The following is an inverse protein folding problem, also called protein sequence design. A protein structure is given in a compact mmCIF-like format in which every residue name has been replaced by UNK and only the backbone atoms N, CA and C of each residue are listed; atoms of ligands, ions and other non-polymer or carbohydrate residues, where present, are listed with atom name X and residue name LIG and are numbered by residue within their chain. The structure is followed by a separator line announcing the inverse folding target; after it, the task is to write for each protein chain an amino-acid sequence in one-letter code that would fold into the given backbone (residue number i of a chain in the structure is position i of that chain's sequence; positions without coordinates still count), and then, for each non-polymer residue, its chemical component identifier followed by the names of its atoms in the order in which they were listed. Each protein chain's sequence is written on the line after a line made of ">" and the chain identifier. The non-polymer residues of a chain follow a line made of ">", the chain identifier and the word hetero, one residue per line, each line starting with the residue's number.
data_IF_124577482738
#
_entry.id   IF_124577482738
#
_cell.length_a   1.000
_cell.length_b   1.000
_cell.length_c   1.000
_cell.angle_alpha   90.00
_cell.angle_beta   90.00
_cell.angle_gamma   90.00
#
_symmetry.space_group_name_H-M   'P 1'
#
loop_
_entity.id
_entity.type
_entity.pdbx_description
1 polymer ?
#
# COMPACT_ATOMS: atom_id res chain seq x y z
N UNK A 1 10.27 -2.11 -20.02
CA UNK A 1 10.32 -3.40 -19.43
C UNK A 1 8.62 -4.09 -19.37
N UNK A 2 9.31 -5.29 -19.47
CA UNK A 2 7.36 -6.48 -19.29
C UNK A 2 7.59 -6.99 -17.85
N UNK A 3 6.23 -6.21 -17.37
CA UNK A 3 6.34 -6.66 -15.64
C UNK A 3 4.99 -7.22 -15.92
N UNK A 4 5.33 -8.26 -15.01
CA UNK A 4 4.05 -9.24 -14.36
C UNK A 4 3.53 -8.82 -13.11
N UNK A 5 2.01 -7.95 -12.60
CA UNK A 5 1.71 -7.73 -11.44
C UNK A 5 0.40 -8.21 -10.76
N UNK A 6 0.53 -8.70 -9.83
CA UNK A 6 -0.70 -9.23 -9.33
C UNK A 6 -1.59 -8.41 -8.39
N UNK A 7 -2.88 -8.53 -8.24
CA UNK A 7 -3.44 -7.51 -7.50
C UNK A 7 -4.08 -6.16 -8.45
N UNK A 8 -3.62 -6.71 -9.48
CA UNK A 8 -3.68 -5.16 -10.37
C UNK A 8 -5.45 -4.74 -10.36
N UNK A 9 -6.57 -5.63 -10.33
CA UNK A 9 -7.94 -4.96 -10.51
C UNK A 9 -8.11 -4.35 -8.46
N UNK A 10 -7.56 -4.51 -8.06
CA UNK A 10 -7.69 -4.11 -6.49
C UNK A 10 -7.58 -2.35 -6.59
N UNK A 11 -7.80 -1.96 -5.79
CA UNK A 11 -7.45 -0.32 -5.41
C UNK A 11 -6.27 0.26 -5.45
N UNK A 12 -5.32 -0.60 -4.41
CA UNK A 12 -3.60 -0.32 -4.65
C UNK A 12 -3.39 -0.56 -6.05
N UNK A 13 -3.25 -1.77 -6.77
CA UNK A 13 -3.07 -2.11 -7.87
C UNK A 13 -3.49 -1.71 -9.11
N UNK A 14 -4.30 -1.02 -8.49
CA UNK A 14 -4.98 0.04 -9.72
C UNK A 14 -4.21 1.16 -10.03
N UNK A 15 -3.84 1.56 -9.52
CA UNK A 15 -2.91 2.98 -9.22
C UNK A 15 -1.57 2.66 -9.75
N UNK A 16 -0.73 1.49 -9.46
CA UNK A 16 0.31 0.54 -9.65
C UNK A 16 0.66 0.02 -11.33
N UNK A 17 -0.95 -0.29 -11.66
CA UNK A 17 -1.14 -0.47 -12.71
C UNK A 17 -0.95 0.35 -14.03
N UNK A 18 -2.02 1.47 -13.80
CA UNK A 18 -1.65 3.06 -14.41
C UNK A 18 -0.78 3.65 -14.48
N UNK A 19 0.05 3.86 -13.45
CA UNK A 19 1.38 4.50 -13.55
C UNK A 19 2.62 3.74 -14.22
N UNK A 20 2.27 2.48 -14.22
CA UNK A 20 3.63 1.83 -15.21
C UNK A 20 3.27 1.67 -16.63
N UNK A 21 1.67 1.54 -17.20
CA UNK A 21 1.23 1.75 -17.98
C UNK A 21 1.89 3.16 -18.82
N UNK A 22 1.71 4.25 -18.06
CA UNK A 22 2.01 5.72 -18.20
C UNK A 22 3.33 5.78 -18.62
N UNK A 23 4.34 4.96 -17.51
CA UNK A 23 5.32 5.52 -17.75
C UNK A 23 6.16 4.64 -19.24
N UNK A 24 4.99 3.78 -20.08
CA UNK A 24 5.16 2.93 -20.99
C UNK A 24 6.04 1.86 -21.57
N UNK A 25 5.43 0.54 -19.84
CA UNK A 25 5.85 -0.55 -19.35
C UNK A 25 4.69 -1.52 -20.24
N UNK A 26 5.54 -2.63 -20.44
CA UNK A 26 3.82 -3.92 -21.18
C UNK A 26 3.86 -4.28 -19.44
N UNK A 27 2.50 -4.06 -19.11
CA UNK A 27 2.11 -4.74 -17.74
C UNK A 27 1.32 -6.32 -18.21
N UNK A 28 1.65 -7.28 -17.52
CA UNK A 28 0.63 -8.55 -17.47
C UNK A 28 0.37 -8.86 -16.12
N UNK A 29 -1.12 -8.10 -16.09
CA UNK A 29 -1.87 -8.42 -14.96
C UNK A 29 -2.23 -10.33 -14.31
N UNK A 30 -1.60 -10.54 -13.08
CA UNK A 30 -2.26 -11.74 -12.79
C UNK A 30 -3.51 -11.70 -11.77
N UNK A 31 -4.30 -11.75 -11.89
CA UNK A 31 -5.27 -11.67 -11.00
C UNK A 31 -6.85 -13.07 -11.85
N UNK A 32 -7.58 -12.89 -11.00
CA UNK A 32 -8.56 -14.28 -10.88
C UNK A 32 -9.14 -14.09 -12.35
N UNK A 33 -9.46 -12.73 -13.23
CA UNK A 33 -9.92 -12.67 -14.49
C UNK A 33 -8.80 -13.39 -15.66
N UNK A 34 -7.44 -13.53 -15.31
CA UNK A 34 -6.48 -13.97 -16.32
C UNK A 34 -6.61 -15.27 -15.65
N UNK A 35 -6.67 -15.76 -14.68
CA UNK A 35 -6.89 -17.33 -14.53
C UNK A 35 -6.04 -17.51 -13.33
N UNK A 36 -5.27 -16.31 -12.62
CA UNK A 36 -4.07 -16.46 -11.57
C UNK A 36 -4.75 -16.02 -10.40
N UNK A 37 -4.45 -17.30 -9.74
CA UNK A 37 -4.96 -17.33 -7.60
C UNK A 37 -4.05 -17.07 -6.73
N UNK A 38 -3.88 -16.81 -5.76
CA UNK A 38 -3.04 -16.62 -4.56
C UNK A 38 -2.77 -18.05 -4.51
N UNK A 39 -1.54 -18.61 -4.75
CA UNK A 39 -1.09 -20.20 -4.41
C UNK A 39 -0.49 -20.47 -5.92
N UNK A 40 -0.55 -20.07 -6.82
CA UNK A 40 -0.38 -20.72 -7.89
C UNK A 40 1.25 -19.97 -8.45
N UNK A 41 1.41 -21.14 -9.11
CA UNK A 41 2.83 -21.02 -9.56
C UNK A 41 2.79 -20.53 -11.12
N UNK A 42 2.69 -19.37 -11.71
CA UNK A 42 2.63 -18.60 -12.74
C UNK A 42 3.76 -19.23 -14.14
N UNK A 43 3.62 -19.51 -14.86
CA UNK A 43 4.78 -18.53 -16.18
C UNK A 43 5.15 -17.49 -16.07
N UNK A 44 6.14 -17.03 -15.68
CA UNK A 44 6.73 -16.01 -15.72
C UNK A 44 7.91 -15.84 -16.76
N UNK A 45 8.51 -16.32 -17.50
CA UNK A 45 9.39 -16.38 -18.38
C UNK A 45 9.22 -14.73 -19.14
N UNK A 46 10.13 -14.38 -19.53
CA UNK A 46 10.11 -13.55 -20.53
C UNK A 46 9.82 -12.40 -19.33
N UNK A 47 9.23 -12.20 -18.58
CA UNK A 47 9.09 -10.93 -17.48
C UNK A 47 10.32 -10.34 -16.55
N UNK A 48 10.69 -9.03 -17.11
CA UNK A 48 11.87 -8.01 -16.53
C UNK A 48 11.46 -7.84 -14.74
N UNK A 49 10.50 -7.92 -14.21
CA UNK A 49 10.07 -7.45 -13.11
C UNK A 49 9.01 -8.23 -12.54
N UNK A 50 8.51 -8.66 -11.49
CA UNK A 50 7.38 -8.95 -10.66
C UNK A 50 6.70 -7.99 -9.60
N UNK A 51 5.76 -7.78 -9.64
CA UNK A 51 5.22 -6.79 -8.70
C UNK A 51 4.16 -7.63 -7.84
N UNK A 52 3.87 -7.46 -6.43
CA UNK A 52 3.33 -8.43 -5.91
C UNK A 52 2.61 -7.47 -5.11
N UNK A 53 0.78 -7.21 -5.50
CA UNK A 53 0.38 -6.51 -4.53
C UNK A 53 -0.97 -6.75 -4.07
N UNK A 54 -1.49 -8.09 -4.59
CA UNK A 54 -2.51 -8.89 -4.53
C UNK A 54 -1.82 -9.94 -3.00
N UNK A 55 -3.39 -9.42 -2.11
CA UNK A 55 -3.56 -9.86 -0.78
C UNK A 55 -5.42 -10.36 -0.41
N UNK A 56 -5.33 -11.29 0.29
CA UNK A 56 -6.35 -11.78 0.93
C UNK A 56 -7.36 -11.19 1.63
N UNK A 57 -8.12 -10.96 1.89
CA UNK A 57 -8.77 -10.21 3.30
C UNK A 57 -10.48 -10.41 3.06
N UNK A 58 -10.64 -10.04 4.12
CA UNK A 58 -12.51 -9.93 4.15
C UNK A 58 -12.51 -8.50 3.83
N UNK A 59 -13.19 -8.38 3.11
CA UNK A 59 -13.37 -6.60 2.23
C UNK A 59 -13.83 -5.71 3.24
N UNK A 60 -12.62 -4.60 3.19
CA UNK A 60 -12.29 -3.69 3.92
C UNK A 60 -12.10 -3.65 5.52
N UNK A 61 -11.13 -5.13 5.59
CA UNK A 61 -10.15 -5.34 6.53
C UNK A 61 -9.20 -5.69 6.34
N UNK A 62 -8.02 -5.18 5.86
CA UNK A 62 -6.73 -5.98 5.83
C UNK A 62 -6.21 -6.26 7.74
N UNK A 63 -6.05 -5.28 8.63
CA UNK A 63 -5.90 -5.96 9.89
C UNK A 63 -7.09 -6.67 10.66
N UNK A 64 -7.20 -7.89 11.28
CA UNK A 64 -8.13 -8.61 11.08
C UNK A 64 -8.86 -8.86 10.07
N UNK A 65 -8.40 -9.11 9.14
CA UNK A 65 -9.22 -9.45 7.29
C UNK A 65 -8.80 -10.99 7.26
N UNK A 66 -8.47 -11.73 8.38
CA UNK A 66 -8.20 -13.34 8.44
C UNK A 66 -9.62 -14.00 8.89
N UNK A 67 -10.26 -13.00 9.23
CA UNK A 67 -11.90 -13.89 9.80
C UNK A 67 -11.88 -14.77 10.62
N UNK A 68 -12.39 -15.64 10.27
CA UNK A 68 -12.33 -17.07 11.98
C UNK A 68 -11.37 -18.51 11.09
N UNK A 69 -10.45 -17.76 9.85
CA UNK A 69 -9.90 -18.64 9.36
C UNK A 69 -8.43 -18.20 9.16
N UNK A 70 -7.60 -18.27 9.97
CA UNK A 70 -6.29 -17.73 9.92
C UNK A 70 -5.41 -18.62 9.60
N UNK A 71 -5.64 -19.62 9.43
CA UNK A 71 -4.61 -20.73 8.84
C UNK A 71 -4.91 -20.55 7.37
N UNK A 72 -6.35 -20.34 6.85
CA UNK A 72 -6.15 -20.64 5.34
C UNK A 72 -5.82 -19.03 4.93
N UNK A 73 -6.10 -17.93 5.94
CA UNK A 73 -5.63 -16.20 5.38
C UNK A 73 -3.95 -16.61 5.33
N UNK A 74 -3.07 -17.22 6.77
CA UNK A 74 -1.88 -17.51 6.09
C UNK A 74 -1.43 -18.38 4.89
N UNK A 75 -2.06 -19.37 4.56
CA UNK A 75 -1.51 -20.21 3.59
C UNK A 75 -1.65 -19.40 2.03
N UNK A 76 -2.85 -18.73 2.19
CA UNK A 76 -2.89 -18.06 0.82
C UNK A 76 -2.04 -16.78 0.93
N UNK A 77 -1.78 -15.71 1.67
CA UNK A 77 -1.06 -14.54 1.81
C UNK A 77 0.52 -14.59 2.10
N UNK A 78 1.09 -15.95 2.77
CA UNK A 78 2.51 -16.18 3.32
C UNK A 78 3.13 -17.12 2.16
N UNK A 79 1.98 -18.41 1.78
CA UNK A 79 3.06 -19.77 1.41
C UNK A 79 2.50 -19.17 -0.04
N UNK A 80 0.92 -18.60 -0.59
CA UNK A 80 1.06 -18.35 -1.72
C UNK A 80 1.89 -17.39 -2.31
N UNK A 81 2.45 -16.16 -1.85
CA UNK A 81 3.37 -15.08 -2.11
C UNK A 81 4.71 -16.13 -2.28
N UNK A 82 5.22 -16.71 -1.46
CA UNK A 82 6.38 -17.55 -1.56
C UNK A 82 6.51 -18.43 -2.84
N UNK A 83 5.39 -18.81 -2.93
CA UNK A 83 4.83 -20.21 -4.41
C UNK A 83 5.01 -18.73 -5.53
N UNK A 84 5.03 -17.85 -5.21
CA UNK A 84 4.77 -16.59 -6.54
C UNK A 84 6.44 -16.38 -6.39
N UNK A 85 6.90 -16.03 -5.58
CA UNK A 85 8.24 -15.39 -5.62
C UNK A 85 9.19 -16.33 -5.98
N UNK A 86 9.02 -17.90 -5.95
CA UNK A 86 9.96 -19.21 -6.31
C UNK A 86 9.52 -18.97 -8.13
N UNK A 87 8.47 -19.06 -8.31
CA UNK A 87 8.21 -18.96 -9.83
C UNK A 87 8.80 -17.83 -10.67
N UNK A 88 9.27 -16.65 -9.35
CA UNK A 88 9.62 -15.17 -10.61
C UNK A 88 11.10 -15.54 -10.43
N UNK A 89 12.03 -16.11 -9.76
CA UNK A 89 13.39 -16.95 -9.28
C UNK A 89 13.64 -17.76 -10.29
N UNK A 90 12.82 -18.78 -10.35
CA UNK A 90 12.64 -20.14 -11.68
C UNK A 90 12.55 -19.92 -12.40
N UNK A 91 12.04 -18.53 -13.27
CA UNK A 91 12.06 -18.34 -14.63
C UNK A 91 12.83 -17.36 -15.09
N UNK A 92 13.67 -16.44 -14.01
CA UNK A 92 14.67 -15.46 -14.49
C UNK A 92 14.24 -14.65 -14.33
N UNK A 93 12.96 -14.10 -14.08
CA UNK A 93 12.54 -12.47 -13.40
C UNK A 93 13.99 -11.69 -13.06
N UNK A 94 14.25 -10.67 -13.31
CA UNK A 94 15.07 -10.23 -13.18
C UNK A 94 15.59 -9.16 -11.70
N UNK A 95 14.24 -8.78 -11.31
CA UNK A 95 13.64 -8.39 -9.56
C UNK A 95 11.92 -8.80 -9.21
N UNK A 96 12.23 -8.25 -8.04
CA UNK A 96 11.26 -8.46 -7.11
C UNK A 96 10.60 -7.18 -6.21
N UNK A 97 9.19 -7.17 -6.60
CA UNK A 97 9.11 -6.01 -5.63
C UNK A 97 7.99 -5.91 -5.19
N UNK A 98 7.38 -5.94 -3.85
CA UNK A 98 6.82 -6.48 -2.88
C UNK A 98 5.61 -5.52 -1.93
N UNK A 99 4.53 -5.38 -1.60
CA UNK A 99 3.68 -4.29 -1.94
C UNK A 99 3.51 -4.79 0.39
N UNK A 100 4.77 -4.34 1.31
CA UNK A 100 4.63 -4.77 2.32
C UNK A 100 3.80 -3.42 2.85
N UNK A 101 3.82 -3.58 4.21
CA UNK A 101 2.96 -2.46 5.09
C UNK A 101 3.74 -2.01 5.92
N UNK A 102 3.18 -0.65 6.74
CA UNK A 102 4.03 0.03 8.12
C UNK A 102 3.28 -0.93 9.02
N UNK A 103 2.42 -2.17 9.00
CA UNK A 103 2.11 -3.18 10.00
C UNK A 103 3.46 -3.67 10.36
N UNK A 104 3.91 -4.04 9.63
CA UNK A 104 4.86 -4.93 10.27
C UNK A 104 6.06 -4.06 11.38
N UNK A 105 5.86 -3.00 11.76
CA UNK A 105 6.48 -2.54 12.49
C UNK A 105 5.33 -2.00 13.91
N UNK A 106 3.96 -2.47 14.21
CA UNK A 106 3.32 -2.19 14.81
C UNK A 106 3.29 -2.36 15.45
N UNK A 107 4.83 -3.49 16.85
CA UNK A 107 4.92 -4.03 18.05
C UNK A 107 6.07 -2.84 18.62
N UNK A 108 6.25 -1.73 17.72
CA UNK A 108 6.75 -0.85 18.65
C UNK A 108 5.98 0.30 19.12
N UNK A 109 6.67 0.89 20.60
CA UNK A 109 5.85 1.40 21.16
C UNK A 109 4.91 2.80 20.70
N UNK A 110 4.36 3.17 21.20
CA UNK A 110 3.61 4.43 20.72
C UNK A 110 4.42 5.80 20.69
N UNK A 111 4.42 6.63 19.23
CA UNK A 111 5.15 7.68 19.20
C UNK A 111 6.68 7.21 18.32
N UNK A 112 6.90 6.15 18.23
CA UNK A 112 8.45 5.78 17.87
C UNK A 112 8.59 6.26 16.45
N UNK A 113 9.32 6.52 15.68
CA UNK A 113 9.78 6.92 14.53
C UNK A 113 10.41 5.73 14.25
N UNK A 114 9.73 5.24 12.60
CA UNK A 114 10.06 4.25 11.96
C UNK A 114 11.04 4.38 10.62
N UNK A 115 12.54 4.35 10.87
CA UNK A 115 13.32 4.29 9.98
C UNK A 115 12.93 3.04 9.19
N UNK A 116 13.85 3.59 7.59
CA UNK A 116 13.43 2.37 6.45
C UNK A 116 14.51 0.70 6.93
N UNK A 117 15.76 1.10 8.20
CA UNK A 117 16.32 -0.18 8.44
C UNK A 117 16.15 -0.46 9.68
N UNK A 118 14.81 -0.07 10.31
CA UNK A 118 14.04 -0.36 11.10
C UNK A 118 13.79 -2.11 11.34
N UNK A 119 14.08 -3.09 12.13
CA UNK A 119 13.46 -4.46 11.86
C UNK A 119 12.10 -4.28 12.21
N UNK A 120 11.53 -5.34 11.68
CA UNK A 120 10.24 -6.05 11.81
C UNK A 120 9.84 -6.16 12.99
N UNK A 121 9.12 -6.08 13.96
CA UNK A 121 8.02 -5.58 14.85
C UNK A 121 6.85 -5.95 14.60
N UNK A 122 6.09 -7.11 14.12
CA UNK A 122 4.39 -7.34 14.23
C UNK A 122 4.28 -7.31 15.44
N UNK A 123 2.35 -7.06 15.33
CA UNK A 123 1.85 -6.79 16.48
C UNK A 123 0.53 -7.93 15.95
N UNK A 124 -0.21 -8.11 15.10
CA UNK A 124 -1.02 -8.79 14.32
C UNK A 124 -0.86 -9.90 13.59
N UNK A 125 -1.42 -10.88 12.93
CA UNK A 125 -0.68 -11.79 12.24
C UNK A 125 -0.95 -11.39 10.36
N UNK A 126 -1.61 -9.93 10.53
CA UNK A 126 -1.03 -9.54 8.91
C UNK A 126 -0.16 -8.65 8.87
N UNK A 127 0.59 -8.59 9.74
CA UNK A 127 1.78 -7.80 9.92
C UNK A 127 2.89 -8.82 9.99
N UNK A 128 2.63 -9.48 10.67
CA UNK A 128 3.71 -11.18 10.54
C UNK A 128 3.83 -11.33 9.50
N UNK A 129 2.31 -11.91 8.61
CA UNK A 129 2.63 -12.29 7.30
C UNK A 129 3.59 -11.31 6.70
N UNK A 130 3.27 -10.27 6.38
CA UNK A 130 4.03 -9.34 5.46
C UNK A 130 5.81 -9.23 6.09
N UNK A 131 5.76 -9.18 7.47
CA UNK A 131 7.43 -9.50 7.95
C UNK A 131 7.90 -11.13 7.46
N UNK A 132 7.51 -11.92 7.74
CA UNK A 132 7.94 -13.35 7.06
C UNK A 132 8.21 -13.32 5.15
N UNK A 133 7.18 -13.17 4.92
CA UNK A 133 7.26 -12.37 3.55
C UNK A 133 8.54 -11.49 2.75
N UNK A 134 8.81 -10.60 3.69
CA UNK A 134 10.28 -9.68 3.26
C UNK A 134 11.17 -10.71 4.21
N UNK A 135 11.23 -11.36 5.18
CA UNK A 135 12.64 -12.02 5.24
C UNK A 135 12.87 -13.50 4.31
N UNK A 136 11.63 -14.16 3.83
CA UNK A 136 11.62 -14.91 2.36
C UNK A 136 11.97 -14.34 1.02
N UNK A 137 12.27 -13.24 0.87
CA UNK A 137 12.57 -12.23 0.22
C UNK A 137 13.96 -11.71 0.11
N UNK A 138 14.10 -11.25 0.99
CA UNK A 138 15.64 -10.98 1.61
C UNK A 138 16.70 -11.77 1.37
N UNK A 139 15.99 -13.23 1.05
CA UNK A 139 16.65 -14.92 1.48
C UNK A 139 17.21 -14.97 -0.13
N UNK A 140 16.50 -14.52 -1.40
CA UNK A 140 16.60 -14.89 -2.24
C UNK A 140 17.81 -14.43 -3.29
N UNK A 141 18.08 -14.67 -4.19
CA UNK A 141 19.58 -15.02 -4.85
C UNK A 141 19.46 -13.82 -6.14
N UNK A 142 18.10 -13.07 -5.61
CA UNK A 142 17.98 -11.81 -7.18
C UNK A 142 17.39 -10.33 -6.10
N UNK A 143 17.53 -9.54 -6.91
CA UNK A 143 17.08 -8.54 -6.20
C UNK A 143 15.77 -8.40 -6.24
N UNK A 144 15.63 -8.12 -4.83
CA UNK A 144 14.19 -7.59 -4.31
C UNK A 144 14.18 -6.67 -3.15
N UNK A 145 12.89 -5.67 -3.26
CA UNK A 145 12.44 -4.88 -1.92
C UNK A 145 11.13 -4.83 -1.63
N UNK A 146 10.94 -4.96 -0.44
CA UNK A 146 9.79 -4.89 0.34
C UNK A 146 9.24 -3.20 0.27
N UNK A 147 7.87 -3.04 0.16
CA UNK A 147 7.38 -1.89 -0.07
C UNK A 147 6.81 -1.19 1.20
N UNK A 148 6.96 -0.95 2.22
CA UNK A 148 6.09 -0.76 3.97
C UNK A 148 5.70 0.35 3.45
N UNK A 149 4.69 0.24 2.61
CA UNK A 149 3.14 1.48 2.45
C UNK A 149 2.52 1.63 3.94
N UNK A 150 1.79 3.20 4.01
CA UNK A 150 0.96 3.39 4.85
C UNK A 150 -0.43 3.24 4.18
N UNK A 151 -1.38 4.03 4.93
CA UNK A 151 -2.95 4.23 4.41
C UNK A 151 -2.41 4.07 3.10
N UNK A 152 -3.31 4.18 2.08
CA UNK A 152 -3.32 4.23 0.63
C UNK A 152 -4.62 5.21 0.66
N UNK A 153 -4.12 5.93 0.02
CA UNK A 153 -5.77 6.70 -0.70
C UNK A 153 -5.41 6.97 -1.94
N UNK A 154 -6.70 7.62 -3.01
CA UNK A 154 -7.13 8.24 -4.00
C UNK A 154 -8.10 8.08 -4.95
N UNK A 155 -9.09 8.34 -5.72
CA UNK A 155 -9.59 8.11 -6.88
C UNK A 155 -9.84 6.49 -7.20
N UNK A 156 -10.99 5.88 -7.18
CA UNK A 156 -11.62 5.06 -7.68
C UNK A 156 -12.86 4.53 -6.69
N UNK A 157 -13.70 3.25 -7.34
CA UNK A 157 -14.65 2.67 -6.84
C UNK A 157 -14.57 2.27 -5.42
N UNK A 158 -14.84 2.89 -4.49
CA UNK A 158 -14.69 2.53 -3.30
C UNK A 158 -13.81 2.76 -2.31
N UNK A 159 -13.16 3.88 -2.29
CA UNK A 159 -12.24 4.68 -2.01
C UNK A 159 -12.39 4.70 -0.48
N UNK A 160 -11.35 4.70 0.59
CA UNK A 160 -11.15 4.20 1.90
C UNK A 160 -11.76 5.37 2.60
N UNK A 161 -12.25 6.32 2.01
CA UNK A 161 -13.09 7.69 3.29
C UNK A 161 -14.57 7.82 2.20
N UNK A 162 -14.39 6.97 2.17
CA UNK A 162 -16.49 6.86 0.57
C UNK A 162 -17.37 7.02 2.26
N UNK A 163 -17.23 6.05 3.07
CA UNK A 163 -18.16 6.00 4.15
C UNK A 163 -17.79 7.39 5.29
N UNK A 164 -16.70 7.67 5.63
CA UNK A 164 -16.30 8.96 6.07
C UNK A 164 -16.78 10.40 6.02
N UNK A 165 -17.15 10.34 4.72
CA UNK A 165 -17.61 11.63 3.70
C UNK A 165 -18.87 11.78 3.63
N UNK A 166 -19.45 10.24 3.74
CA UNK A 166 -21.05 10.45 3.73
C UNK A 166 -21.54 10.40 5.23
N UNK A 167 -20.78 9.65 5.76
CA UNK A 167 -21.50 9.92 7.20
C UNK A 167 -21.00 11.57 8.22
N UNK A 168 -20.30 11.91 7.78
CA UNK A 168 -20.06 13.39 8.25
C UNK A 168 -20.70 14.47 7.25
N UNK A 169 -21.30 14.12 5.90
CA UNK A 169 -22.13 15.28 4.94
C UNK A 169 -23.52 14.87 5.49
N UNK A 170 -23.79 13.63 5.86
CA UNK A 170 -25.05 13.51 6.92
C UNK A 170 -25.81 13.73 8.07
N UNK A 171 -23.84 14.91 8.88
CA UNK A 171 -24.37 15.14 9.82
C UNK A 171 -24.08 13.77 10.98
N UNK A 172 -23.44 13.11 10.89
CA UNK A 172 -23.42 12.23 11.50
C UNK A 172 -22.00 12.14 12.66
N UNK A 173 -22.01 12.25 13.57
CA UNK A 173 -20.87 12.42 14.43
C UNK A 173 -19.85 11.18 13.86
N UNK A 174 -18.18 12.22 13.90
CA UNK A 174 -17.20 12.04 13.81
C UNK A 174 -15.83 11.41 14.69
N UNK A 175 -15.67 10.08 14.74
CA UNK A 175 -14.91 10.24 16.41
C UNK A 175 -13.27 10.47 15.52
N UNK A 176 -12.41 12.16 16.56
CA UNK A 176 -11.05 12.13 16.17
C UNK A 176 -10.53 11.19 15.98
N UNK A 177 -9.72 11.45 15.12
CA UNK A 177 -8.58 10.26 14.18
C UNK A 177 -7.41 10.89 13.21
N UNK A 178 -5.98 10.60 13.85
CA UNK A 178 -5.06 11.03 12.66
C UNK A 178 -4.13 9.57 12.57
N UNK A 179 -3.71 9.63 10.85
CA UNK A 179 -3.48 8.28 10.76
C UNK A 179 -2.28 9.22 9.63
N UNK A 180 -1.31 8.35 9.03
CA UNK A 180 -0.20 8.19 8.38
C UNK A 180 -1.01 8.08 6.84
N UNK A 181 -0.71 8.66 5.49
CA UNK A 181 -1.30 8.42 4.71
C UNK A 181 -0.60 8.51 2.98
N UNK A 182 -1.03 7.91 2.39
CA UNK A 182 0.29 7.87 1.01
C UNK A 182 -1.02 8.38 -0.33
N UNK A 183 -0.83 9.25 -1.28
CA UNK A 183 -1.48 8.64 -2.17
C UNK A 183 -1.29 7.42 -3.10
N UNK A 184 -2.52 6.86 -4.12
CA UNK A 184 -1.82 6.17 -4.88
C UNK A 184 -0.49 5.96 -6.22
N UNK A 185 -0.52 7.49 -6.56
CA UNK A 185 0.08 7.41 -7.87
C UNK A 185 1.36 8.00 -7.44
N UNK A 186 1.74 8.47 -5.96
CA UNK A 186 2.82 8.71 -5.63
C UNK A 186 3.65 7.09 -5.09
N UNK A 187 2.39 6.05 -4.33
CA UNK A 187 3.23 4.98 -4.19
C UNK A 187 3.54 4.25 -6.06
N UNK A 188 2.86 4.27 -7.21
CA UNK A 188 3.26 4.44 -8.12
C UNK A 188 4.40 4.59 -8.84
N UNK A 189 4.83 6.05 -8.34
CA UNK A 189 6.28 6.93 -9.00
C UNK A 189 6.79 6.44 -8.30
N UNK A 190 7.65 5.99 -6.70
CA UNK A 190 8.09 5.16 -5.77
C UNK A 190 8.40 4.06 -6.60
N UNK A 191 7.54 2.96 -6.79
CA UNK A 191 8.01 2.11 -7.68
C UNK A 191 8.40 2.56 -8.73
N UNK A 192 8.37 3.07 -10.07
CA UNK A 192 8.46 3.41 -10.55
C UNK A 192 10.07 3.89 -10.91
N UNK A 193 10.46 4.52 -9.52
CA UNK A 193 11.89 4.51 -9.07
C UNK A 193 13.25 3.50 -8.82
N UNK A 194 12.09 2.60 -8.02
CA UNK A 194 12.69 1.53 -7.58
C UNK A 194 12.56 0.14 -8.72
N UNK A 195 12.21 0.76 -9.53
CA UNK A 195 12.14 -0.18 -11.11
C UNK A 195 13.27 0.23 -11.83
N UNK A 196 13.88 1.88 -11.97
CA UNK A 196 14.78 2.21 -12.48
C UNK A 196 16.28 1.95 -11.79
N UNK A 197 16.20 1.88 -10.74
CA UNK A 197 17.25 1.99 -9.52
C UNK A 197 18.24 0.37 -9.80
N UNK A 198 19.59 0.86 -10.35
CA UNK A 198 20.71 -0.56 -10.34
C UNK A 198 20.83 -1.30 -9.26
N UNK A 199 20.35 -0.71 -7.60
CA UNK A 199 20.68 -1.66 -6.61
C UNK A 199 19.53 -0.96 -5.65
N UNK A 200 18.86 -2.49 -5.61
CA UNK A 200 17.63 -2.45 -4.86
C UNK A 200 17.73 -2.37 -2.80
N UNK A 201 17.76 -1.15 -2.58
CA UNK A 201 17.66 -1.70 -1.05
C UNK A 201 16.64 -2.75 -0.78
N UNK A 202 17.03 -3.91 0.21
CA UNK A 202 15.93 -4.81 0.61
C UNK A 202 14.82 -4.33 0.98
N UNK A 203 14.40 -2.71 2.21
CA UNK A 203 12.95 -2.65 2.03
C UNK A 203 13.08 -0.62 1.98
N UNK A 204 12.12 -0.57 2.07
CA UNK A 204 11.71 1.19 1.56
C UNK A 204 10.40 1.44 2.49
N UNK A 205 10.24 2.51 3.74
CA UNK A 205 9.00 3.23 3.99
C UNK A 205 8.49 3.83 2.78
N UNK A 206 7.17 3.64 2.79
CA UNK A 206 6.43 4.48 1.39
C UNK A 206 4.84 5.56 2.49
N UNK A 207 4.92 6.53 2.77
CA UNK A 207 4.60 7.15 3.56
C UNK A 207 4.75 9.01 3.27
N UNK A 208 3.25 9.52 2.87
CA UNK A 208 3.69 10.98 2.69
C UNK A 208 3.18 12.00 4.01
N UNK A 209 1.51 11.61 4.28
CA UNK A 209 0.84 12.98 4.95
C UNK A 209 0.77 12.00 6.47
N UNK A 210 0.91 12.76 7.60
CA UNK A 210 0.39 13.24 8.68
C UNK A 210 -0.82 13.56 8.40
N UNK A 211 -2.27 13.02 8.32
CA UNK A 211 -3.57 13.75 8.45
C UNK A 211 -4.74 13.25 9.50
N UNK A 212 -5.00 14.24 10.01
CA UNK A 212 -5.93 14.12 11.26
C UNK A 212 -7.26 14.61 10.57
N UNK A 213 -8.20 13.71 10.90
CA UNK A 213 -10.12 13.83 10.22
C UNK A 213 -10.09 15.23 10.34
N UNK A 214 -10.07 16.15 11.12
CA UNK A 214 -10.40 17.45 11.13
C UNK A 214 -9.96 18.34 9.74
N UNK A 215 -8.51 17.86 9.73
CA UNK A 215 -8.34 18.74 8.86
C UNK A 215 -8.43 18.53 7.54
N UNK A 216 -8.79 16.73 7.40
CA UNK A 216 -8.95 16.15 5.89
C UNK A 216 -10.83 16.64 5.66
N UNK A 217 -12.08 17.11 6.76
CA UNK A 217 -13.03 17.29 6.73
C UNK A 217 -13.32 18.88 6.47
N UNK A 218 -12.05 19.16 7.09
CA UNK A 218 -12.49 20.66 6.91
C UNK A 218 -11.86 21.27 5.17
N UNK A 219 -11.37 20.60 4.62
CA UNK A 219 -10.88 20.52 3.38
C UNK A 219 -12.67 20.04 2.63
N UNK A 220 -12.84 18.97 2.82
CA UNK A 220 -14.25 18.62 2.47
C UNK A 220 -15.30 19.66 2.98
N UNK A 221 -15.58 20.10 4.10
CA UNK A 221 -16.63 21.47 4.11
C UNK A 221 -16.30 22.65 3.00
N UNK A 222 -15.05 22.90 2.99
CA UNK A 222 -14.32 23.57 2.13
C UNK A 222 -15.17 23.77 0.77
N UNK A 223 -15.07 22.32 0.23
CA UNK A 223 -15.85 21.90 -1.21
C UNK A 223 -17.10 22.57 -1.06
N UNK A 224 -17.87 21.50 -0.19
CA UNK A 224 -19.01 21.35 -0.57
C UNK A 224 -19.84 22.10 0.29
N UNK A 225 -19.48 23.09 0.85
CA UNK A 225 -20.26 23.97 1.45
C UNK A 225 -20.90 24.00 2.70
N UNK A 226 -20.77 22.48 3.40
CA UNK A 226 -21.11 21.73 4.68
C UNK A 226 -21.26 22.71 5.65
N UNK A 227 -22.61 22.86 6.69
CA UNK A 227 -22.21 24.00 7.88
C UNK A 227 -22.44 22.63 9.59
N UNK A 228 -21.97 21.19 9.06
CA UNK A 228 -21.44 20.14 9.90
C UNK A 228 -20.41 20.76 10.60
N UNK A 229 -20.39 19.95 12.12
CA UNK A 229 -19.20 20.28 13.29
C UNK A 229 -18.27 19.47 12.62
N UNK A 230 -17.12 20.37 12.31
CA UNK A 230 -15.19 19.20 12.31
C UNK A 230 -15.68 18.38 13.56
N UNK A 231 -14.96 17.14 13.78
CA UNK A 231 -14.12 16.56 14.64
C UNK A 231 -13.65 17.09 15.81
N UNK A 232 -13.34 16.84 16.97
CA UNK A 232 -11.91 17.69 17.65
C UNK A 232 -10.54 16.87 16.84
N UNK A 233 -9.83 17.79 17.32
CA UNK A 233 -8.40 17.20 16.93
C UNK A 233 -7.84 15.43 17.36
N UNK A 234 -7.72 14.69 17.03
CA UNK A 234 -6.50 13.86 17.78
C UNK A 234 -5.53 14.01 18.23
N UNK A 235 -5.09 13.58 19.09
CA UNK A 235 -3.77 13.53 20.02
C UNK A 235 -2.85 12.57 19.04
N UNK A 236 -1.79 13.53 18.56
CA UNK A 236 -0.87 13.05 17.66
C UNK A 236 0.30 12.04 18.27
N UNK A 237 0.60 12.19 19.87
CA UNK A 237 1.21 11.70 20.64
C UNK A 237 1.59 9.93 20.33
N UNK A 238 0.54 9.19 19.91
CA UNK A 238 0.74 7.86 19.85
C UNK A 238 1.31 7.44 18.08
N UNK A 239 0.98 8.01 17.48
CA UNK A 239 1.21 8.23 16.21
C UNK A 239 2.67 7.46 15.53
N UNK A 240 2.91 6.68 15.19
CA UNK A 240 4.00 5.95 14.81
C UNK A 240 4.28 6.77 13.19
N UNK A 241 5.59 7.24 13.14
CA UNK A 241 5.48 8.37 11.33
C UNK A 241 6.66 7.25 10.72
N UNK A 242 6.94 6.66 9.64
CA UNK A 242 7.87 6.42 8.72
C UNK A 242 8.72 7.78 8.25
N UNK A 243 10.10 7.44 8.67
CA UNK A 243 10.78 7.87 7.81
C UNK A 243 11.19 7.25 6.25
N UNK A 244 10.81 7.97 5.60
CA UNK A 244 11.35 7.37 3.65
C UNK A 244 12.54 7.80 3.36
N UNK A 245 13.18 7.98 4.33
CA UNK A 245 14.84 8.37 4.18
C UNK A 245 15.61 8.10 2.65
N UNK A 246 15.03 6.78 2.09
CA UNK A 246 15.30 5.62 1.01
C UNK A 246 14.97 6.00 -0.30
N UNK A 247 13.61 6.41 -0.26
CA UNK A 247 12.87 6.52 -1.46
C UNK A 247 13.27 8.40 -1.65
N UNK A 248 13.13 9.23 -0.68
CA UNK A 248 14.05 10.31 -0.58
C UNK A 248 15.26 10.63 -1.81
N UNK A 249 16.09 9.79 -0.78
CA UNK A 249 17.62 9.68 -1.64
C UNK A 249 17.48 9.38 -3.49
N UNK A 250 16.45 8.84 -3.92
CA UNK A 250 16.34 8.05 -5.12
C UNK A 250 15.41 9.40 -5.82
N UNK A 251 15.13 10.61 -4.94
CA UNK A 251 14.53 11.54 -5.92
C UNK A 251 13.00 11.38 -5.72
N UNK A 252 12.51 10.42 -4.55
CA UNK A 252 11.30 10.50 -4.42
C UNK A 252 10.37 12.02 -3.48
N UNK A 253 9.70 12.19 -4.46
CA UNK A 253 8.68 13.66 -3.77
C UNK A 253 7.10 13.35 -4.05
N UNK A 254 6.72 13.06 -2.98
CA UNK A 254 5.31 12.92 -2.75
C UNK A 254 4.70 14.25 -2.91
N UNK A 255 3.34 14.23 -3.46
CA UNK A 255 2.58 15.46 -3.83
C UNK A 255 1.69 16.24 -2.01
N UNK A 256 2.04 15.31 -1.23
CA UNK A 256 1.33 16.31 0.42
C UNK A 256 0.64 16.85 0.02
N UNK A 257 0.06 17.75 0.93
CA UNK A 257 -1.21 18.26 0.83
C UNK A 257 -1.93 18.70 -0.39
N UNK A 258 -0.96 19.37 -1.36
CA UNK A 258 -1.65 20.34 -2.60
C UNK A 258 -1.95 18.86 -3.64
N UNK A 259 -1.34 17.41 -3.46
CA UNK A 259 -2.13 16.67 -4.22
C UNK A 259 -3.22 16.23 -3.17
N UNK A 260 -3.67 15.81 -2.03
CA UNK A 260 -5.11 15.90 -1.26
C UNK A 260 -5.80 16.98 -1.70
N UNK A 261 -5.70 18.01 -1.90
CA UNK A 261 -6.70 19.11 -2.06
C UNK A 261 -7.13 18.85 -3.80
N UNK A 262 -6.48 18.56 -4.58
CA UNK A 262 -6.35 18.38 -5.86
C UNK A 262 -7.57 16.71 -5.91
N UNK A 263 -6.83 16.03 -5.29
CA UNK A 263 -7.72 14.46 -5.54
C UNK A 263 -9.11 14.89 -4.81
N UNK A 264 -9.08 15.82 -3.99
CA UNK A 264 -10.69 15.45 -3.24
C UNK A 264 -11.91 15.88 -3.77
N UNK A 265 -12.06 16.90 -5.17
CA UNK A 265 -13.52 16.87 -5.48
C UNK A 265 -13.65 15.42 -6.50
N UNK A 266 -12.45 14.54 -6.92
CA UNK A 266 -12.46 12.93 -7.34
C UNK A 266 -13.21 12.42 -6.81
N UNK A 267 -12.47 12.47 -5.23
CA UNK A 267 -13.32 11.75 -4.05
C UNK A 267 -14.71 11.77 -3.92
N UNK A 268 -15.03 12.88 -3.91
CA UNK A 268 -16.55 13.47 -3.26
C UNK A 268 -17.66 13.36 -4.97
N UNK A 269 -16.93 13.11 -5.72
CA UNK A 269 -17.88 12.46 -6.95
C UNK A 269 -18.30 11.18 -7.22
N UNK A 270 -17.44 10.37 -6.17
CA UNK A 270 -17.46 8.80 -6.75
C UNK A 270 -18.19 8.39 -5.18
N UNK A 271 -18.54 8.99 -4.69
CA UNK A 271 -19.10 8.77 -3.50
C UNK A 271 -20.88 8.31 -3.45
#
# INVERSE_FOLDING_TARGET
>A
MRIALTGATGIVGGFILRGLRAAGHQVAALDRATGYHLGDSPDLTGHDALIHSAFAHLPGRYRGGEGDDADSFTRLNLDGSKTLFDAAHRDGVGRILFLSSRAVHDGYPEGTTLPDDLPPRPANLYGQIKAEAEAYLTAMPLPTCSIRATGIYGPGRGHKWHGLFNDYLAGRPIPPRIATELHGDDLATAILLLLGTSKLPDAVNASDLTLDRHDLLAEVRSLTGSSHPLPARADPTPLKVQSCQRLHDLGWQPGGMAKLRATLPDLLSSS
#
